data_IF_189090781994
#
_entry.id   IF_189090781994
#
_cell.length_a   1.000
_cell.length_b   1.000
_cell.length_c   1.000
_cell.angle_alpha   90.00
_cell.angle_beta   90.00
_cell.angle_gamma   90.00
#
_symmetry.space_group_name_H-M   'P 1'
#
loop_
_entity.id
_entity.type
_entity.pdbx_description
1 polymer ?
#
# COMPACT_ATOMS: atom_id res chain seq x y z
N UNK A 1 -27.98 -1.79 28.58
CA UNK A 1 -26.64 -2.72 28.98
C UNK A 1 -26.51 -2.56 27.32
N UNK A 2 -24.81 -2.72 27.08
CA UNK A 2 -24.40 -3.02 26.00
C UNK A 2 -24.31 -4.52 25.92
N UNK A 3 -25.29 -4.82 24.09
CA UNK A 3 -24.96 -6.93 24.29
C UNK A 3 -23.84 -6.88 24.32
N UNK A 4 -23.39 -7.81 24.76
CA UNK A 4 -21.78 -8.98 25.11
C UNK A 4 -21.87 -9.34 23.38
N UNK A 5 -22.88 -10.20 22.69
CA UNK A 5 -22.94 -10.50 21.13
C UNK A 5 -22.22 -9.12 20.34
N UNK A 6 -22.84 -7.88 20.30
CA UNK A 6 -22.65 -6.65 19.72
C UNK A 6 -21.38 -6.44 19.75
N UNK A 7 -20.92 -6.51 20.78
CA UNK A 7 -19.45 -6.61 21.17
C UNK A 7 -18.14 -7.49 20.59
N UNK A 8 -18.51 -8.63 20.51
CA UNK A 8 -17.84 -9.46 20.32
C UNK A 8 -17.38 -9.33 18.75
N UNK A 9 -19.02 -8.76 18.20
CA UNK A 9 -18.75 -8.82 16.86
C UNK A 9 -18.09 -7.57 16.05
N UNK A 10 -17.91 -6.55 17.10
CA UNK A 10 -17.09 -5.34 16.71
C UNK A 10 -15.91 -5.70 16.66
N UNK A 11 -15.40 -6.49 17.78
CA UNK A 11 -13.90 -6.87 18.19
C UNK A 11 -13.80 -7.44 16.68
N UNK A 12 -13.76 -8.39 16.10
CA UNK A 12 -13.92 -9.87 15.09
C UNK A 12 -13.84 -8.57 14.27
N UNK A 13 -14.80 -7.90 13.97
CA UNK A 13 -14.89 -6.81 12.67
C UNK A 13 -13.64 -5.67 12.45
N UNK A 14 -13.95 -5.39 13.67
CA UNK A 14 -11.87 -4.47 13.81
C UNK A 14 -10.36 -5.21 13.73
N UNK A 15 -10.46 -6.96 13.70
CA UNK A 15 -9.19 -7.17 13.95
C UNK A 15 -9.65 -8.51 12.45
N UNK A 16 -10.35 -8.09 11.67
CA UNK A 16 -10.44 -8.93 10.30
C UNK A 16 -10.13 -7.23 9.16
N UNK A 17 -10.54 -6.17 9.95
CA UNK A 17 -9.93 -4.71 9.01
C UNK A 17 -8.88 -4.61 9.30
N UNK A 18 -8.19 -4.80 10.47
CA UNK A 18 -6.79 -4.57 10.63
C UNK A 18 -5.80 -5.50 10.12
N UNK A 19 -6.54 -6.79 9.89
CA UNK A 19 -5.52 -7.67 8.78
C UNK A 19 -5.94 -7.62 7.34
N UNK A 20 -6.82 -6.93 6.94
CA UNK A 20 -7.04 -6.72 5.78
C UNK A 20 -6.19 -5.69 5.01
N UNK A 21 -6.16 -4.43 6.40
CA UNK A 21 -5.23 -3.52 6.38
C UNK A 21 -4.04 -3.34 5.88
N UNK A 22 -3.26 -4.42 6.90
CA UNK A 22 -2.40 -4.72 6.93
C UNK A 22 -1.57 -5.45 5.67
N UNK A 23 -2.33 -6.64 5.06
CA UNK A 23 -2.10 -6.74 3.41
C UNK A 23 -1.77 -5.83 2.59
N UNK A 24 -2.67 -5.17 3.06
CA UNK A 24 -2.74 -3.49 1.53
C UNK A 24 -1.15 -3.04 1.99
N UNK A 25 -1.10 -2.59 3.34
CA UNK A 25 0.30 -1.83 3.44
C UNK A 25 1.68 -2.70 2.83
N UNK A 26 1.59 -4.32 3.54
CA UNK A 26 2.62 -4.74 3.37
C UNK A 26 2.94 -5.08 1.27
N UNK A 27 1.91 -4.92 0.90
CA UNK A 27 2.20 -4.77 -0.75
C UNK A 27 2.27 -3.56 -1.53
N UNK A 28 1.91 -2.37 -0.77
CA UNK A 28 2.96 -1.18 -1.08
C UNK A 28 4.39 -1.02 -0.88
N UNK A 29 4.85 -1.68 0.09
CA UNK A 29 6.24 -2.12 1.01
C UNK A 29 6.91 -2.83 0.19
N UNK A 30 6.30 -3.53 -0.61
CA UNK A 30 6.93 -4.52 -1.19
C UNK A 30 6.81 -4.44 -2.87
N UNK A 31 6.20 -3.25 -3.77
CA UNK A 31 6.20 -2.71 -4.91
C UNK A 31 7.36 -1.86 -4.41
N UNK A 32 7.73 -0.88 -3.41
CA UNK A 32 8.63 -0.05 -3.06
C UNK A 32 10.20 -0.75 -3.11
N UNK A 33 9.65 -1.70 -2.57
CA UNK A 33 11.46 -2.80 -2.81
C UNK A 33 11.65 -3.24 -4.20
N UNK A 34 10.94 -3.64 -4.77
CA UNK A 34 11.22 -4.03 -5.79
C UNK A 34 11.20 -3.30 -7.32
N UNK A 35 10.79 -1.96 -6.81
CA UNK A 35 10.70 -0.63 -7.77
C UNK A 35 12.42 -0.02 -7.77
N UNK A 36 12.73 0.16 -6.22
CA UNK A 36 13.87 0.18 -5.96
C UNK A 36 15.22 -0.64 -6.82
N UNK A 37 15.19 -2.18 -6.82
CA UNK A 37 15.80 -2.88 -7.20
C UNK A 37 16.11 -2.66 -8.47
N UNK A 38 14.57 -2.88 -9.32
CA UNK A 38 15.00 -2.27 -10.99
C UNK A 38 15.52 -1.13 -11.23
N UNK A 39 15.18 0.00 -10.34
CA UNK A 39 16.25 0.95 -10.67
C UNK A 39 17.43 0.95 -10.91
N UNK A 40 17.66 0.47 -9.47
CA UNK A 40 19.71 0.15 -9.09
C UNK A 40 19.68 -0.82 -10.36
N UNK A 41 19.23 -1.84 -10.88
CA UNK A 41 19.97 -3.02 -11.41
C UNK A 41 19.60 -2.28 -13.56
N UNK A 42 19.10 -0.81 -13.23
CA UNK A 42 19.11 -0.11 -14.74
C UNK A 42 17.26 -0.61 -15.90
N UNK A 43 17.06 -2.07 -15.01
CA UNK A 43 15.72 -2.61 -15.75
C UNK A 43 14.65 -1.50 -16.03
N UNK A 44 14.60 -0.59 -17.10
CA UNK A 44 13.67 0.01 -17.15
C UNK A 44 12.26 -0.46 -17.28
N UNK A 45 11.83 -1.88 -18.45
CA UNK A 45 10.76 -2.45 -18.91
C UNK A 45 10.27 -2.72 -16.85
N UNK A 46 11.12 -3.67 -16.35
CA UNK A 46 10.68 -3.72 -15.16
C UNK A 46 10.10 -2.93 -13.79
N UNK A 47 11.25 -1.69 -13.67
CA UNK A 47 10.62 -0.38 -13.05
C UNK A 47 9.19 -0.20 -13.35
N UNK A 48 9.02 0.65 -14.93
CA UNK A 48 7.69 0.72 -15.01
C UNK A 48 6.75 -0.04 -14.66
N UNK A 49 6.86 -1.71 -15.15
CA UNK A 49 5.75 -2.80 -14.52
C UNK A 49 5.64 -2.50 -13.10
N UNK A 50 7.01 -2.39 -12.11
CA UNK A 50 6.71 -2.43 -10.43
C UNK A 50 5.98 -1.08 -10.17
N UNK A 51 6.22 -0.12 -10.61
CA UNK A 51 5.71 1.19 -10.50
C UNK A 51 4.51 1.40 -10.36
N UNK A 52 3.80 0.95 -12.03
CA UNK A 52 2.19 0.86 -11.90
C UNK A 52 1.49 0.05 -11.00
N UNK A 53 2.13 -1.10 -10.53
CA UNK A 53 1.76 -2.26 -9.22
C UNK A 53 1.79 -1.19 -8.42
N UNK A 54 3.18 -0.79 -7.83
CA UNK A 54 2.80 0.39 -6.54
C UNK A 54 2.23 0.98 -6.53
N UNK A 55 1.84 2.37 -7.54
CA UNK A 55 0.52 3.10 -7.74
C UNK A 55 -1.01 2.40 -8.03
N UNK A 56 -1.31 1.65 -7.92
CA UNK A 56 -2.58 0.57 -7.97
C UNK A 56 -2.23 0.13 -7.02
N UNK A 57 -1.60 -0.63 -6.30
CA UNK A 57 -0.93 -0.50 -4.71
C UNK A 57 -1.87 -0.07 -3.47
N UNK A 58 -1.31 1.62 -4.19
CA UNK A 58 -1.81 2.68 -2.68
C UNK A 58 -3.08 2.86 -3.20
N UNK A 59 -3.20 3.43 -4.54
CA UNK A 59 -4.64 3.28 -4.75
C UNK A 59 -5.39 2.55 -3.88
N UNK A 60 -5.73 1.00 -3.98
CA UNK A 60 -6.49 0.39 -3.08
C UNK A 60 -5.97 0.08 -2.11
N UNK A 61 -5.32 0.66 -1.72
CA UNK A 61 -4.99 0.76 0.48
C UNK A 61 -6.07 2.50 0.53
N UNK A 62 -5.62 3.24 -0.03
CA UNK A 62 -6.58 4.18 -0.08
C UNK A 62 -8.06 4.20 0.23
N UNK A 63 -8.36 4.05 -1.34
CA UNK A 63 -9.73 3.20 -1.17
C UNK A 63 -10.36 2.55 -0.45
N UNK A 64 -9.47 1.41 0.25
CA UNK A 64 -9.87 0.60 1.37
C UNK A 64 -9.51 0.99 2.85
N UNK A 65 -9.02 2.29 2.72
CA UNK A 65 -8.69 3.12 4.42
C UNK A 65 -7.95 2.46 4.76
N UNK A 66 -6.84 1.52 4.30
CA UNK A 66 -5.39 0.95 5.08
C UNK A 66 -4.39 2.63 5.22
N UNK A 67 -4.94 3.34 4.06
CA UNK A 67 -3.53 4.26 4.15
C UNK A 67 -4.82 6.23 4.09
N UNK A 68 -4.17 6.71 4.67
CA UNK A 68 -5.08 8.01 4.18
C UNK A 68 -4.77 8.58 2.86
N UNK A 69 -5.86 9.45 2.33
CA UNK A 69 -5.65 9.68 0.99
C UNK A 69 -3.90 10.88 0.72
N UNK A 70 -3.81 11.82 1.45
CA UNK A 70 -2.73 12.13 1.88
C UNK A 70 -1.40 11.72 1.68
N UNK A 71 -1.19 10.47 2.62
CA UNK A 71 -0.28 9.75 3.03
C UNK A 71 -0.09 8.64 1.40
N UNK A 72 -1.21 8.29 0.78
CA UNK A 72 -1.73 7.86 -0.64
C UNK A 72 -0.87 9.04 -1.56
N UNK A 73 -1.31 9.74 -1.44
CA UNK A 73 -0.26 11.05 -2.31
C UNK A 73 1.17 11.06 -2.30
N UNK A 74 1.04 11.45 -1.26
CA UNK A 74 2.78 11.21 -0.87
C UNK A 74 3.73 10.16 -1.26
N UNK A 75 3.59 9.37 -1.12
CA UNK A 75 3.68 7.82 -1.36
C UNK A 75 3.87 7.46 -3.50
N UNK A 76 3.00 7.91 -4.10
CA UNK A 76 2.87 8.12 -5.14
C UNK A 76 4.01 9.06 -5.93
N UNK A 77 3.47 10.69 -4.81
CA UNK A 77 5.09 11.59 -5.06
C UNK A 77 6.36 10.67 -5.33
N UNK A 78 6.58 10.15 -3.99
CA UNK A 78 7.93 9.14 -3.58
C UNK A 78 7.99 8.11 -5.19
N UNK A 79 6.91 7.68 -5.16
CA UNK A 79 7.18 6.21 -6.41
C UNK A 79 7.59 6.98 -7.58
N UNK A 80 7.07 8.03 -8.39
CA UNK A 80 7.81 8.90 -9.18
C UNK A 80 8.70 9.01 -9.42
N UNK A 81 9.28 9.98 -8.00
CA UNK A 81 11.20 10.17 -7.98
C UNK A 81 11.67 8.68 -8.16
N UNK A 82 11.66 7.45 -7.40
CA UNK A 82 12.12 7.00 -7.62
C UNK A 82 12.31 5.79 -8.67
N UNK A 83 11.06 5.82 -10.06
CA UNK A 83 10.99 5.75 -11.26
C UNK A 83 11.59 6.75 -12.39
N UNK A 84 11.75 7.81 -11.57
CA UNK A 84 12.91 8.83 -12.31
C UNK A 84 14.29 8.74 -12.25
N UNK A 85 14.52 7.66 -11.10
CA UNK A 85 15.64 7.56 -10.98
C UNK A 85 16.94 8.99 -9.94
N UNK A 86 15.38 9.25 -9.57
CA UNK A 86 16.11 10.35 -8.50
C UNK A 86 15.49 9.48 -6.79
N UNK A 87 16.65 9.68 -5.99
CA UNK A 87 16.55 8.59 -5.26
C UNK A 87 15.80 9.97 -3.25
#
# INVERSE_FOLDING_TARGET
MANIHSQKKRIQRSERERLENRRYTSRVKTYFRRLEEAVKAGDGDRAESDHRELVRSIDRAVKRRALHRNNGGRKKARAARLRAGGS
#
